data_IF_981295692113
#
_entry.id   IF_981295692113
#
_cell.length_a   1.000
_cell.length_b   1.000
_cell.length_c   1.000
_cell.angle_alpha   90.00
_cell.angle_beta   90.00
_cell.angle_gamma   90.00
#
_symmetry.space_group_name_H-M   'P 1'
#
loop_
_entity.id
_entity.type
_entity.pdbx_description
1 polymer ?
#
# COMPACT_ATOMS: atom_id res chain seq x y z
N UNK A 1 22.98 15.69 8.13
CA UNK A 1 22.20 14.62 8.51
C UNK A 1 20.90 15.14 9.43
N UNK A 2 19.83 15.03 9.50
CA UNK A 2 18.86 15.83 10.25
C UNK A 2 18.19 15.07 11.09
N UNK A 3 18.26 15.04 12.03
CA UNK A 3 17.82 14.75 13.40
C UNK A 3 16.32 14.71 13.86
N UNK A 4 15.85 13.45 13.53
CA UNK A 4 14.19 13.64 14.34
C UNK A 4 13.95 12.46 14.68
N UNK A 5 12.84 13.08 15.96
CA UNK A 5 12.17 11.74 16.77
C UNK A 5 10.96 11.86 16.31
N UNK A 6 10.41 11.86 15.55
CA UNK A 6 8.89 12.09 14.51
C UNK A 6 8.28 10.67 14.26
N UNK A 7 9.40 10.01 13.83
CA UNK A 7 9.54 8.80 13.02
C UNK A 7 10.20 7.56 13.28
N UNK A 8 9.69 6.66 13.79
CA UNK A 8 10.62 5.47 14.06
C UNK A 8 11.64 5.25 13.10
N UNK A 9 12.92 4.58 13.13
CA UNK A 9 14.02 4.29 12.37
C UNK A 9 13.74 3.67 11.07
N UNK A 10 13.10 2.24 11.38
CA UNK A 10 12.90 1.48 10.29
C UNK A 10 11.76 2.16 9.04
N UNK A 11 10.45 3.11 9.91
CA UNK A 11 10.26 3.40 8.54
C UNK A 11 10.63 4.75 8.06
N UNK A 12 11.76 5.38 8.47
CA UNK A 12 12.02 6.28 7.71
C UNK A 12 13.51 5.69 6.86
N UNK A 13 14.23 4.63 7.24
CA UNK A 13 15.13 3.82 6.17
C UNK A 13 14.23 3.23 4.86
N UNK A 14 12.89 2.93 5.59
CA UNK A 14 12.12 1.68 4.48
C UNK A 14 11.77 3.17 3.14
N UNK A 15 11.17 4.11 3.84
CA UNK A 15 10.70 5.31 2.85
C UNK A 15 11.62 6.33 2.30
N UNK A 16 12.50 6.12 2.82
CA UNK A 16 13.48 6.80 1.74
C UNK A 16 14.47 5.98 1.11
N UNK A 17 14.81 4.75 1.29
CA UNK A 17 15.23 3.66 0.62
C UNK A 17 14.29 3.64 -0.61
N UNK A 18 12.68 3.41 -0.51
CA UNK A 18 11.41 3.81 -1.53
C UNK A 18 11.32 4.63 -2.51
N UNK A 19 11.73 5.91 -1.93
CA UNK A 19 11.82 7.27 -2.71
C UNK A 19 13.06 7.91 -3.49
N UNK A 20 14.29 7.22 -3.06
CA UNK A 20 15.50 7.42 -3.59
C UNK A 20 15.57 6.26 -4.55
N UNK A 21 15.01 5.28 -4.93
CA UNK A 21 15.17 4.78 -6.04
C UNK A 21 14.86 5.81 -7.41
N UNK A 22 14.42 6.74 -7.12
CA UNK A 22 14.35 8.28 -8.22
C UNK A 22 15.73 9.09 -7.63
N UNK A 23 16.80 8.41 -8.43
CA UNK A 23 18.42 9.10 -8.46
C UNK A 23 18.67 10.79 -8.79
N UNK A 24 17.05 11.32 -9.14
CA UNK A 24 17.13 12.86 -9.26
C UNK A 24 16.67 13.54 -8.14
N UNK A 25 15.84 12.98 -7.35
CA UNK A 25 15.63 13.67 -6.03
C UNK A 25 16.97 14.06 -5.26
N UNK A 26 16.19 15.57 -4.53
CA UNK A 26 17.71 15.38 -3.35
C UNK A 26 17.93 14.55 -1.83
N UNK A 27 18.92 14.00 -1.85
CA UNK A 27 18.77 12.94 -0.73
C UNK A 27 18.93 13.41 0.54
N UNK A 28 17.65 13.41 1.42
CA UNK A 28 17.30 13.97 3.15
C UNK A 28 18.02 13.20 3.66
N UNK A 29 19.25 13.15 4.10
CA UNK A 29 19.52 11.90 5.88
C UNK A 29 18.79 12.26 6.47
N UNK A 30 17.30 11.28 7.18
CA UNK A 30 16.99 11.69 8.05
C UNK A 30 17.61 10.48 9.46
N UNK A 31 17.69 10.70 10.35
CA UNK A 31 18.20 10.05 11.82
C UNK A 31 16.71 10.15 12.67
N UNK A 32 16.42 9.01 13.42
CA UNK A 32 15.90 8.98 14.66
C UNK A 32 17.28 8.50 15.92
N UNK A 33 17.80 9.33 17.10
CA UNK A 33 18.07 9.30 17.90
C UNK A 33 18.28 7.97 18.71
N UNK A 34 16.67 7.26 18.87
CA UNK A 34 16.46 5.80 19.28
C UNK A 34 17.21 4.79 18.67
N UNK A 35 18.25 4.32 19.17
CA UNK A 35 18.97 3.09 18.24
C UNK A 35 18.56 1.45 18.82
N UNK A 36 17.09 2.24 19.53
CA UNK A 36 15.94 0.33 19.54
C UNK A 36 15.93 0.11 18.46
N UNK A 37 15.71 -1.00 18.16
CA UNK A 37 15.45 -2.05 16.64
C UNK A 37 13.79 -1.66 16.66
N UNK A 38 13.35 -1.61 15.59
CA UNK A 38 11.72 -1.50 15.98
C UNK A 38 10.98 -1.75 14.76
N UNK A 39 9.82 -2.52 14.62
CA UNK A 39 8.87 -3.32 13.98
C UNK A 39 8.01 -2.25 13.39
N UNK A 40 7.97 -0.90 13.12
CA UNK A 40 7.22 -0.08 12.45
C UNK A 40 6.19 -0.23 11.17
N UNK A 41 6.47 -1.37 10.57
CA UNK A 41 6.06 -1.84 9.12
C UNK A 41 5.71 -3.20 9.66
N UNK A 42 4.47 -3.70 9.24
CA UNK A 42 4.06 -5.16 8.56
C UNK A 42 3.10 -4.77 7.40
N UNK A 43 3.13 -5.87 6.38
CA UNK A 43 2.19 -6.18 5.48
C UNK A 43 1.26 -7.43 6.22
N UNK A 44 0.16 -7.10 5.63
CA UNK A 44 -1.47 -8.00 5.92
C UNK A 44 -2.00 -8.23 4.81
N UNK A 45 -1.77 -9.37 4.17
CA UNK A 45 -2.50 -9.92 2.95
C UNK A 45 -3.63 -10.87 3.14
N UNK A 46 -4.30 -10.77 1.77
CA UNK A 46 -5.92 -11.43 2.10
C UNK A 46 -5.84 -12.06 0.53
N UNK A 47 -5.90 -12.79 -0.05
CA UNK A 47 -6.45 -12.85 -1.63
C UNK A 47 -7.55 -12.36 -1.65
N UNK A 48 -9.04 -12.43 -1.07
CA UNK A 48 -9.88 -12.04 -0.95
C UNK A 48 -10.56 -10.27 0.03
N UNK A 49 -11.54 -9.74 -0.66
CA UNK A 49 -11.70 -8.77 0.26
C UNK A 49 -12.31 -8.69 1.87
N UNK A 50 -12.62 -10.02 1.99
CA UNK A 50 -13.12 -10.50 3.12
C UNK A 50 -11.78 -10.73 3.95
N UNK A 51 -10.58 -11.44 3.50
CA UNK A 51 -9.36 -12.15 4.44
C UNK A 51 -8.60 -10.61 4.73
N UNK A 52 -9.07 -9.35 3.45
CA UNK A 52 -7.99 -8.81 4.06
C UNK A 52 -9.07 -6.99 4.96
N UNK A 53 -10.12 -7.43 5.02
CA UNK A 53 -10.49 -7.18 6.38
C UNK A 53 -10.74 -7.42 7.02
N UNK A 54 -10.57 -8.44 7.87
CA UNK A 54 -10.68 -9.47 8.64
C UNK A 54 -8.94 -9.47 9.51
N UNK A 55 -8.35 -9.58 8.33
CA UNK A 55 -6.85 -8.73 8.75
C UNK A 55 -6.21 -7.44 9.28
N UNK A 56 -6.96 -6.49 8.73
CA UNK A 56 -7.07 -5.08 9.00
C UNK A 56 -7.82 -5.30 10.66
N UNK A 57 -9.03 -5.94 10.84
CA UNK A 57 -9.67 -5.73 12.26
C UNK A 57 -8.82 -6.38 13.22
N UNK A 58 -8.59 -7.68 12.50
CA UNK A 58 -7.54 -8.45 13.57
C UNK A 58 -6.17 -7.46 14.01
N UNK A 59 -5.91 -6.61 13.35
CA UNK A 59 -4.72 -5.53 13.79
C UNK A 59 -5.17 -4.23 14.60
N UNK A 60 -6.58 -4.05 14.19
CA UNK A 60 -7.60 -2.64 15.38
C UNK A 60 -7.67 -3.57 16.45
N UNK A 61 -7.63 -4.50 16.65
CA UNK A 61 -8.12 -5.53 18.33
C UNK A 61 -6.55 -5.36 18.62
N UNK A 62 -5.44 -5.59 18.27
CA UNK A 62 -4.56 -5.51 18.62
C UNK A 62 -3.87 -3.91 19.50
N UNK A 63 -4.30 -2.90 19.07
CA UNK A 63 -3.48 -1.23 18.92
C UNK A 63 -4.33 -1.06 20.39
N UNK A 64 -3.76 0.19 21.03
CA UNK A 64 -4.62 0.66 22.13
C UNK A 64 -5.55 0.77 21.94
N UNK A 65 -6.23 1.49 22.97
CA UNK A 65 -8.05 1.41 23.49
C UNK A 65 -8.05 2.71 23.28
N UNK A 66 -7.23 4.01 22.82
CA UNK A 66 -7.05 5.47 22.37
C UNK A 66 -6.22 5.62 21.64
N UNK A 67 -6.26 4.74 20.38
CA UNK A 67 -5.19 4.77 19.41
C UNK A 67 -5.99 5.61 18.21
N UNK A 68 -4.87 6.75 17.79
CA UNK A 68 -4.88 7.89 16.40
C UNK A 68 -4.49 6.31 15.43
N UNK A 69 -5.64 6.04 14.57
CA UNK A 69 -5.71 5.37 13.36
C UNK A 69 -6.45 5.85 11.84
N UNK A 70 -5.44 6.01 10.89
CA UNK A 70 -5.91 6.52 9.34
C UNK A 70 -5.78 5.34 8.48
N UNK A 71 -6.99 5.44 8.42
CA UNK A 71 -7.22 4.29 7.03
C UNK A 71 -7.01 5.66 5.51
N UNK A 72 -5.61 4.75 4.44
CA UNK A 72 -5.59 5.83 3.81
C UNK A 72 -6.45 4.82 2.58
N UNK A 73 -6.63 5.27 1.82
CA UNK A 73 -6.78 4.92 0.05
C UNK A 73 -6.28 5.84 -0.53
N UNK A 74 -5.55 5.29 -2.03
CA UNK A 74 -5.66 6.60 -2.98
C UNK A 74 -7.54 6.90 -3.52
N UNK A 75 -7.80 6.09 -3.78
CA UNK A 75 -8.84 7.07 -4.02
C UNK A 75 -10.29 6.67 -2.90
N UNK A 76 -11.03 7.27 -3.24
CA UNK A 76 -12.33 7.26 -1.93
C UNK A 76 -12.68 5.71 -2.14
N UNK A 77 -13.21 5.57 -3.33
CA UNK A 77 -13.57 3.46 -3.49
C UNK A 77 -12.73 2.83 -2.59
N UNK A 78 -11.35 3.16 -2.34
CA UNK A 78 -11.00 2.23 -1.47
C UNK A 78 -11.26 1.73 0.02
N UNK A 79 -12.40 2.97 0.49
CA UNK A 79 -12.82 2.85 1.36
C UNK A 79 -13.74 1.30 1.44
N UNK A 80 -14.13 1.18 0.41
CA UNK A 80 -15.23 -0.10 0.57
C UNK A 80 -14.79 -1.29 0.96
N UNK A 81 -13.47 -1.38 1.07
CA UNK A 81 -12.92 -2.58 1.80
C UNK A 81 -13.41 -3.08 2.98
N UNK A 82 -13.48 -1.11 3.82
CA UNK A 82 -14.20 -1.32 5.29
C UNK A 82 -15.25 -1.24 5.29
N UNK A 83 -16.29 -1.06 4.06
CA UNK A 83 -17.82 -0.29 4.21
C UNK A 83 -19.00 -1.53 3.62
N UNK A 84 -17.95 -2.18 2.83
CA UNK A 84 -18.58 -3.57 2.02
C UNK A 84 -18.53 -4.91 3.11
N UNK A 85 -17.13 -4.85 3.77
CA UNK A 85 -17.16 -6.35 4.03
C UNK A 85 -17.60 -6.21 5.54
N UNK A 86 -17.90 -5.17 6.42
CA UNK A 86 -18.41 -4.91 7.68
C UNK A 86 -19.75 -5.70 8.09
N UNK A 87 -19.84 -7.22 7.78
CA UNK A 87 -20.77 -7.73 8.29
C UNK A 87 -21.62 -7.80 9.74
N UNK A 88 -20.34 -7.81 11.13
CA UNK A 88 -21.28 -7.58 11.80
C UNK A 88 -21.16 -6.21 12.59
N UNK A 89 -21.36 -5.57 11.50
CA UNK A 89 -21.67 -3.79 12.19
C UNK A 89 -21.03 -3.32 13.02
N UNK A 90 -19.09 -3.70 13.13
CA UNK A 90 -18.61 -2.92 13.29
C UNK A 90 -18.07 -1.46 13.55
N UNK A 91 -18.37 -1.07 12.37
CA UNK A 91 -17.66 0.52 11.79
C UNK A 91 -19.36 1.12 11.55
N UNK A 92 -19.16 2.11 11.85
CA UNK A 92 -19.74 3.35 11.84
C UNK A 92 -19.56 4.34 10.97
N UNK A 93 -19.43 4.80 9.70
CA UNK A 93 -18.76 5.62 8.78
C UNK A 93 -19.78 6.86 8.21
N UNK A 94 -18.85 8.19 9.33
CA UNK A 94 -19.63 9.13 8.51
C UNK A 94 -18.75 10.02 7.56
N UNK A 95 -20.10 9.84 6.21
CA UNK A 95 -19.45 9.94 4.69
C UNK A 95 -18.66 11.49 4.85
N UNK A 96 -19.71 12.73 5.52
CA UNK A 96 -18.92 13.57 5.69
C UNK A 96 -18.04 14.30 6.04
N UNK A 97 -17.48 13.90 6.82
CA UNK A 97 -16.12 13.86 7.91
C UNK A 97 -15.23 12.91 7.67
N UNK A 98 -15.64 11.57 6.95
CA UNK A 98 -14.62 10.76 6.67
C UNK A 98 -14.20 9.89 8.55
N UNK A 99 -14.63 10.52 9.64
CA UNK A 99 -14.82 9.50 10.43
C UNK A 99 -15.23 8.34 10.57
N UNK A 100 -14.49 7.52 11.13
CA UNK A 100 -14.95 5.68 11.31
C UNK A 100 -14.95 5.65 12.49
N UNK A 101 -16.36 4.90 13.38
CA UNK A 101 -16.09 4.50 15.18
C UNK A 101 -16.29 2.83 15.18
N UNK A 102 -15.30 2.48 15.58
CA UNK A 102 -14.96 0.97 15.56
C UNK A 102 -15.63 0.89 17.12
N UNK A 103 -17.14 -0.30 17.02
CA UNK A 103 -18.06 -0.44 17.68
C UNK A 103 -16.98 -0.94 19.21
N UNK A 104 -16.14 -2.13 19.17
CA UNK A 104 -15.50 -2.87 19.98
C UNK A 104 -14.47 -1.66 20.63
N UNK A 105 -14.15 -0.91 20.37
CA UNK A 105 -13.05 0.31 20.89
C UNK A 105 -13.37 1.77 20.63
N UNK A 106 -14.45 2.03 21.08
CA UNK A 106 -15.03 3.62 21.16
C UNK A 106 -14.41 4.27 21.34
N UNK A 107 -13.62 4.26 22.07
CA UNK A 107 -12.01 5.56 22.21
C UNK A 107 -11.12 5.68 21.02
N UNK A 108 -11.13 4.84 20.31
CA UNK A 108 -10.50 5.05 19.59
C UNK A 108 -10.81 5.92 17.51
N UNK A 109 -9.52 7.04 17.81
CA UNK A 109 -9.96 7.48 16.78
C UNK A 109 -9.54 6.99 15.66
N UNK A 110 -10.11 6.37 14.45
CA UNK A 110 -10.36 6.20 13.44
C UNK A 110 -10.30 7.09 12.28
N UNK A 111 -9.97 7.67 11.14
CA UNK A 111 -9.82 8.71 10.34
C UNK A 111 -9.90 7.84 8.77
N UNK A 112 -10.64 8.02 7.70
CA UNK A 112 -10.63 7.84 6.47
C UNK A 112 -10.03 8.76 5.25
N UNK A 113 -9.12 9.00 4.68
CA UNK A 113 -8.78 9.99 3.76
C UNK A 113 -7.97 9.39 2.41
N UNK A 114 -7.64 10.13 1.22
CA UNK A 114 -7.05 9.65 0.35
C UNK A 114 -5.77 9.94 0.68
N UNK A 115 -4.56 9.63 -0.02
CA UNK A 115 -3.31 10.09 0.26
C UNK A 115 -3.02 11.62 -0.10
N UNK A 116 -3.72 11.96 -0.91
CA UNK A 116 -3.61 13.45 -1.57
C UNK A 116 -4.32 14.41 -0.02
N UNK A 117 -5.56 13.83 0.41
CA UNK A 117 -5.90 14.76 1.27
C UNK A 117 -5.29 14.82 2.92
N UNK A 118 -4.55 13.78 2.82
CA UNK A 118 -3.67 13.36 3.97
C UNK A 118 -2.22 14.30 4.01
N UNK A 119 -1.53 15.03 3.18
CA UNK A 119 -1.02 15.94 3.29
C UNK A 119 -0.89 17.05 4.16
N UNK A 120 0.36 16.88 5.11
CA UNK A 120 0.91 17.52 5.83
C UNK A 120 -0.21 16.86 7.21
N UNK A 121 -1.00 16.24 7.62
CA UNK A 121 -1.28 15.18 8.23
C UNK A 121 -0.51 14.10 8.86
N UNK A 122 -0.90 13.61 10.11
CA UNK A 122 0.17 12.47 10.80
C UNK A 122 -0.67 11.75 11.91
N UNK A 123 -0.54 10.69 11.84
CA UNK A 123 -1.13 9.49 12.41
C UNK A 123 -0.04 8.47 13.29
N UNK A 124 -0.71 7.83 14.45
CA UNK A 124 0.18 7.50 15.57
C UNK A 124 -0.16 5.63 14.77
N UNK A 125 -1.29 5.33 14.01
CA UNK A 125 -0.95 3.71 13.12
C UNK A 125 -1.52 4.10 11.97
N UNK A 126 -1.44 3.85 10.55
CA UNK A 126 -1.74 3.68 9.44
C UNK A 126 -1.93 2.62 8.60
N UNK A 127 -3.03 2.36 8.10
CA UNK A 127 -3.25 1.07 6.99
C UNK A 127 -3.24 1.72 5.76
N UNK A 128 -2.73 1.24 4.84
CA UNK A 128 -2.66 1.53 3.60
C UNK A 128 -3.39 0.51 2.74
N UNK A 129 -4.41 1.05 2.69
CA UNK A 129 -5.84 0.34 1.88
C UNK A 129 -5.68 -0.23 0.48
N UNK A 130 -4.38 0.52 0.04
CA UNK A 130 -4.36 0.69 -1.71
C UNK A 130 -3.42 0.02 -2.03
N UNK A 131 -2.77 -0.86 -1.57
CA UNK A 131 -1.81 -1.45 -1.76
C UNK A 131 -1.96 -2.72 -2.96
N UNK A 132 -2.77 -2.65 -3.81
CA UNK A 132 -3.04 -3.59 -5.27
C UNK A 132 -2.71 -2.46 -6.72
N UNK A 133 -2.38 -3.63 -7.58
CA UNK A 133 -2.22 -3.45 -8.59
C UNK A 133 -3.86 -3.09 -9.85
N UNK A 134 -3.44 -2.68 -11.15
CA UNK A 134 -4.61 -2.49 -11.44
C UNK A 134 -4.65 -0.65 -11.93
N UNK A 135 -6.23 -1.19 -12.68
CA UNK A 135 -6.27 1.02 -12.75
C UNK A 135 -6.32 1.60 -12.19
N UNK A 136 -7.46 1.73 -11.15
CA UNK A 136 -7.41 2.13 -9.53
C UNK A 136 -6.25 1.53 -8.88
N UNK A 137 -5.19 0.79 -9.00
CA UNK A 137 -4.59 0.43 -8.08
C UNK A 137 -2.95 1.42 -7.87
N UNK A 138 -2.18 1.37 -6.76
CA UNK A 138 -1.21 2.15 -6.64
C UNK A 138 0.68 1.75 -6.74
N UNK A 139 0.97 1.90 -7.85
CA UNK A 139 0.76 3.11 -8.50
C UNK A 139 -1.00 3.36 -9.65
N UNK A 140 -1.05 3.95 -9.51
CA UNK A 140 -2.34 4.56 -10.53
C UNK A 140 -2.19 3.96 -12.23
N UNK A 141 -2.90 3.37 -12.88
CA UNK A 141 -2.64 2.40 -14.28
C UNK A 141 -3.74 3.91 -14.98
N UNK A 142 -4.67 4.51 -14.60
CA UNK A 142 -5.45 5.48 -15.18
C UNK A 142 -4.30 6.31 -15.96
N UNK A 143 -4.50 6.35 -17.48
CA UNK A 143 -3.71 6.96 -18.24
C UNK A 143 -3.99 8.83 -17.35
N UNK A 144 -2.25 9.36 -17.28
CA UNK A 144 -2.37 10.67 -17.20
C UNK A 144 -2.84 11.64 -19.07
N UNK A 145 -3.28 12.46 -18.94
CA UNK A 145 -3.50 13.06 -19.96
C UNK A 145 -2.48 13.26 -20.90
N UNK A 146 -2.64 13.10 -21.81
CA UNK A 146 -1.37 13.26 -23.30
C UNK A 146 -0.38 14.42 -23.26
N UNK A 147 -0.99 15.57 -23.09
CA UNK A 147 -0.05 16.64 -23.03
C UNK A 147 0.62 16.98 -21.81
N UNK A 148 0.27 16.55 -20.93
CA UNK A 148 0.66 16.69 -18.84
C UNK A 148 2.04 15.96 -19.04
N UNK A 149 2.78 15.05 -19.53
CA UNK A 149 3.65 14.63 -20.17
C UNK A 149 4.85 15.38 -20.61
N UNK A 150 4.06 16.32 -21.32
CA UNK A 150 5.35 17.25 -22.41
C UNK A 150 5.44 18.08 -21.45
N UNK A 151 4.71 18.58 -20.58
CA UNK A 151 5.10 19.34 -19.74
C UNK A 151 6.10 19.25 -18.26
N UNK A 152 5.95 18.02 -18.24
CA UNK A 152 7.18 17.69 -16.94
C UNK A 152 8.55 17.54 -17.10
N UNK A 153 9.29 18.16 -16.64
CA UNK A 153 10.79 17.94 -16.44
C UNK A 153 11.27 16.67 -17.26
N UNK A 154 12.46 16.62 -17.70
CA UNK A 154 13.09 15.38 -17.83
C UNK A 154 13.78 14.81 -16.82
N UNK A 155 13.76 15.48 -15.34
CA UNK A 155 14.16 14.93 -13.88
C UNK A 155 12.93 13.55 -13.70
N UNK A 156 11.84 13.76 -14.68
CA UNK A 156 10.57 12.77 -13.90
C UNK A 156 10.94 11.44 -15.18
N UNK A 157 11.75 11.02 -15.74
CA UNK A 157 11.97 9.57 -16.65
C UNK A 157 11.87 8.66 -15.65
N UNK A 158 11.72 8.70 -14.52
CA UNK A 158 11.50 7.26 -13.28
C UNK A 158 10.21 7.01 -14.17
N UNK A 159 10.49 5.57 -13.89
CA UNK A 159 8.94 4.97 -14.34
C UNK A 159 7.75 5.56 -12.67
N UNK A 160 6.91 6.10 -12.97
CA UNK A 160 5.79 5.89 -11.76
C UNK A 160 6.37 7.38 -10.86
N UNK A 161 7.41 8.51 -11.00
CA UNK A 161 7.89 9.40 -10.61
C UNK A 161 7.07 9.70 -9.43
N UNK A 162 5.84 10.31 -10.28
CA UNK A 162 5.00 10.78 -9.39
C UNK A 162 4.02 9.97 -8.07
N UNK A 163 3.31 8.72 -8.88
CA UNK A 163 2.69 7.78 -7.86
C UNK A 163 4.15 7.30 -6.37
N UNK A 164 5.21 7.61 -6.81
CA UNK A 164 6.26 6.95 -5.75
C UNK A 164 6.42 8.34 -4.84
N UNK A 165 6.46 9.44 -5.74
CA UNK A 165 6.64 10.12 -3.99
C UNK A 165 5.11 10.47 -3.86
N UNK A 166 4.23 10.30 -3.98
CA UNK A 166 2.78 9.87 -3.53
C UNK A 166 3.03 8.98 -2.20
N UNK A 167 3.34 7.55 -2.56
CA UNK A 167 3.39 6.61 -1.86
C UNK A 167 4.19 7.13 -0.66
N UNK A 168 5.58 7.53 -0.70
CA UNK A 168 6.49 8.17 -0.12
C UNK A 168 5.40 9.18 0.96
N UNK A 169 4.30 10.39 0.46
CA UNK A 169 3.71 10.61 1.58
C UNK A 169 2.68 10.05 1.89
N UNK A 170 2.08 8.69 1.80
CA UNK A 170 1.41 7.75 2.20
C UNK A 170 2.10 6.96 3.59
N UNK A 171 3.77 6.76 3.61
CA UNK A 171 4.45 6.30 4.24
C UNK A 171 4.63 7.24 5.51
N UNK A 172 4.95 8.69 4.88
CA UNK A 172 5.17 9.40 5.94
C UNK A 172 3.80 9.80 7.20
N UNK A 173 2.80 9.93 6.59
CA UNK A 173 1.71 9.99 7.40
C UNK A 173 1.69 8.82 8.99
N UNK A 174 2.28 7.95 8.70
CA UNK A 174 2.52 6.66 10.25
C UNK A 174 3.42 7.52 10.81
N UNK A 175 3.80 7.74 12.48
CA UNK A 175 4.52 8.18 13.09
C UNK A 175 5.00 6.73 13.99
N UNK A 176 4.05 5.70 14.33
CA UNK A 176 4.66 4.54 15.02
C UNK A 176 4.46 3.02 14.50
N UNK A 177 3.30 3.10 13.93
CA UNK A 177 3.29 1.86 12.73
C UNK A 177 2.40 1.89 11.48
N UNK A 178 2.88 1.51 10.48
CA UNK A 178 2.50 0.86 9.04
C UNK A 178 2.04 -0.28 8.62
N UNK A 179 0.79 -0.32 8.21
CA UNK A 179 0.56 -1.56 7.76
C UNK A 179 -0.09 -1.30 6.29
N UNK A 180 0.62 -2.53 5.32
CA UNK A 180 0.15 -2.62 4.29
C UNK A 180 -0.55 -3.44 4.18
N UNK A 181 -1.62 -3.03 3.29
CA UNK A 181 -2.34 -3.95 3.15
C UNK A 181 -2.81 -4.11 1.88
N UNK A 182 -2.60 -5.61 1.40
CA UNK A 182 -1.67 -6.39 -0.05
C UNK A 182 -2.76 -7.61 -0.11
N UNK A 183 -3.25 -7.22 -1.46
CA UNK A 183 -4.16 -8.00 -2.45
C UNK A 183 -3.29 -9.21 -2.87
N UNK A 184 -3.04 -10.20 -2.70
CA UNK A 184 -2.14 -11.40 -2.85
C UNK A 184 -3.15 -11.87 -4.10
N UNK A 185 -3.87 -11.48 -4.81
CA UNK A 185 -4.17 -11.62 -5.71
C UNK A 185 -3.74 -11.17 -7.09
N UNK A 186 -3.65 -9.62 -6.60
CA UNK A 186 -3.12 -8.59 -7.48
C UNK A 186 -2.50 -7.81 -6.79
N UNK A 187 -1.26 -8.26 -6.41
CA UNK A 187 0.05 -6.62 -5.25
C UNK A 187 0.37 -5.90 -6.31
N UNK A 188 0.14 -4.59 -5.80
CA UNK A 188 0.85 -3.69 -6.12
C UNK A 188 2.34 -3.88 -6.79
N UNK A 189 3.25 -3.02 -7.29
CA UNK A 189 4.61 -3.50 -7.67
C UNK A 189 5.33 -2.64 -6.87
N UNK A 190 4.72 -1.82 -5.90
CA UNK A 190 5.51 -1.47 -5.14
C UNK A 190 5.59 -2.27 -3.68
N UNK A 191 4.74 -3.32 -3.79
CA UNK A 191 4.95 -4.43 -2.65
C UNK A 191 6.29 -5.39 -3.27
N UNK A 192 6.81 -5.19 -4.47
CA UNK A 192 7.48 -6.32 -4.84
C UNK A 192 8.97 -5.45 -4.15
N UNK A 193 9.06 -4.33 -5.13
CA UNK A 193 10.18 -3.32 -4.54
C UNK A 193 10.26 -3.21 -2.95
N UNK A 194 9.40 -3.07 -2.28
CA UNK A 194 9.43 -3.47 -0.56
C UNK A 194 9.90 -4.64 -0.41
N UNK A 195 9.36 -5.36 -0.77
CA UNK A 195 9.59 -6.99 -0.36
C UNK A 195 11.12 -7.51 -0.70
N UNK A 196 11.80 -7.30 -1.77
CA UNK A 196 12.68 -7.75 -2.69
C UNK A 196 13.98 -6.78 -2.37
N UNK A 197 13.89 -5.36 -1.98
CA UNK A 197 14.98 -5.40 -1.77
C UNK A 197 15.01 -3.76 -0.48
N UNK A 198 14.03 -3.89 0.05
CA UNK A 198 14.19 -2.87 1.32
C UNK A 198 13.58 -3.17 2.14
N UNK A 199 12.73 -3.80 2.46
CA UNK A 199 12.52 -4.60 4.20
C UNK A 199 11.55 -6.05 3.59
N UNK A 200 12.18 -7.37 3.47
CA UNK A 200 11.75 -8.52 3.05
C UNK A 200 10.79 -9.17 4.46
N UNK A 201 11.33 -9.02 5.16
CA UNK A 201 11.40 -8.96 6.94
C UNK A 201 9.61 -8.47 7.18
N UNK A 202 9.13 -7.49 6.69
CA UNK A 202 7.83 -6.52 6.64
C UNK A 202 6.58 -7.52 6.58
N UNK A 203 7.04 -8.63 5.15
CA UNK A 203 6.14 -9.55 4.31
C UNK A 203 5.93 -10.97 5.07
N UNK A 204 6.58 -10.86 6.23
CA UNK A 204 6.25 -12.72 7.24
C UNK A 204 4.76 -12.78 7.29
N UNK A 205 4.44 -14.11 6.73
CA UNK A 205 3.21 -14.49 6.63
C UNK A 205 2.40 -14.02 5.05
N UNK A 206 3.04 -13.24 4.19
CA UNK A 206 2.28 -12.43 3.24
C UNK A 206 3.34 -13.04 2.27
N UNK A 207 2.46 -14.00 1.40
CA UNK A 207 3.11 -14.76 -0.17
C UNK A 207 2.84 -13.61 -1.35
N UNK A 208 3.95 -12.73 -1.83
CA UNK A 208 3.48 -12.29 -2.91
C UNK A 208 3.83 -13.21 -3.85
N UNK A 209 2.40 -13.36 -5.42
CA UNK A 209 2.38 -14.09 -6.65
C UNK A 209 3.96 -13.55 -7.30
N UNK A 210 4.08 -14.82 -8.16
CA UNK A 210 5.72 -14.76 -9.57
C UNK A 210 4.93 -12.95 -10.10
N UNK A 211 6.08 -12.37 -10.01
CA UNK A 211 5.99 -11.07 -10.65
C UNK A 211 6.37 -11.28 -12.25
N UNK A 212 5.47 -10.53 -13.35
CA UNK A 212 5.76 -10.48 -14.61
C UNK A 212 7.18 -10.00 -15.04
N UNK A 213 7.93 -10.46 -15.68
CA UNK A 213 9.28 -10.05 -16.14
C UNK A 213 9.43 -9.05 -16.99
N UNK A 214 8.11 -8.54 -18.00
CA UNK A 214 7.87 -7.65 -18.82
C UNK A 214 7.05 -6.40 -17.95
N UNK A 215 6.85 -6.20 -17.54
CA UNK A 215 5.73 -4.81 -17.02
C UNK A 215 5.67 -4.73 -15.82
N UNK A 216 6.49 -5.85 -14.72
CA UNK A 216 6.54 -5.54 -13.03
C UNK A 216 5.27 -5.80 -12.34
N UNK A 217 4.45 -6.10 -13.16
CA UNK A 217 2.74 -6.41 -12.52
C UNK A 217 2.75 -7.92 -11.78
N UNK A 218 1.47 -8.51 -11.19
CA UNK A 218 1.25 -9.52 -10.88
C UNK A 218 1.28 -10.45 -11.86
N UNK A 219 1.64 -11.65 -11.44
CA UNK A 219 0.69 -13.11 -12.62
C UNK A 219 0.69 -13.92 -11.85
N UNK A 220 -1.19 -14.24 -12.45
CA UNK A 220 -2.05 -14.97 -11.77
C UNK A 220 -2.29 -16.21 -12.21
N UNK A 221 -2.87 -17.51 -11.77
CA UNK A 221 -2.96 -18.15 -12.13
C UNK A 221 -4.14 -18.40 -13.08
N UNK A 222 -3.97 -19.25 -14.41
CA UNK A 222 -5.35 -19.01 -14.84
C UNK A 222 -5.20 -20.13 -15.87
N UNK A 223 -6.78 -20.72 -16.68
CA UNK A 223 -6.91 -22.32 -17.10
C UNK A 223 -7.03 -21.93 -18.71
N UNK A 224 -6.74 -22.84 -19.64
CA UNK A 224 -7.00 -22.52 -20.95
C UNK A 224 -8.64 -23.25 -21.48
N UNK A 225 -9.36 -22.90 -20.96
CA UNK A 225 -10.89 -23.22 -21.64
C UNK A 225 -11.17 -23.20 -20.50
N UNK A 226 -12.42 -24.54 -20.17
CA UNK A 226 -12.80 -25.17 -19.05
C UNK A 226 -11.83 -26.27 -18.40
N UNK A 227 -10.58 -26.66 -18.86
CA UNK A 227 -10.15 -27.91 -18.54
C UNK A 227 -8.95 -26.71 -17.51
N UNK A 228 -9.15 -27.48 -16.38
CA UNK A 228 -8.60 -27.01 -14.92
C UNK A 228 -7.23 -27.48 -15.07
N UNK A 229 -7.22 -28.88 -15.53
CA UNK A 229 -5.34 -29.27 -15.93
C UNK A 229 -4.16 -28.06 -16.58
N UNK A 230 -4.91 -27.83 -17.78
CA UNK A 230 -4.16 -26.65 -18.46
C UNK A 230 -4.14 -24.86 -17.93
N UNK A 231 -3.46 -25.28 -16.79
CA UNK A 231 -3.31 -23.96 -15.59
C UNK A 231 -1.86 -23.65 -17.01
N UNK A 232 -2.02 -22.00 -16.38
CA UNK A 232 -0.63 -21.11 -16.83
C UNK A 232 -0.80 -19.53 -16.36
N UNK A 233 0.26 -19.47 -16.12
CA UNK A 233 0.42 -18.16 -15.33
C UNK A 233 0.19 -16.78 -16.69
N UNK A 234 -0.73 -15.81 -16.28
CA UNK A 234 -0.82 -15.00 -16.94
C UNK A 234 -0.70 -13.63 -16.31
N UNK A 235 -0.03 -12.70 -17.21
CA UNK A 235 -0.28 -11.00 -16.43
C UNK A 235 -1.41 -10.45 -15.89
N UNK A 236 -1.71 -9.90 -15.35
CA UNK A 236 -2.37 -8.94 -14.17
C UNK A 236 -2.84 -7.57 -15.28
N UNK A 237 -1.86 -7.17 -15.66
CA UNK A 237 -1.72 -5.85 -16.57
C UNK A 237 -2.42 -6.21 -18.20
N UNK A 238 -2.73 -7.46 -18.40
CA UNK A 238 -3.47 -7.72 -19.61
C UNK A 238 -4.95 -6.33 -19.88
N UNK A 239 -4.80 -5.69 -20.94
CA UNK A 239 -4.55 -6.24 -21.98
C UNK A 239 -3.16 -5.72 -22.05
N UNK A 240 -2.50 -4.80 -22.00
CA UNK A 240 -1.45 -3.66 -22.10
C UNK A 240 -0.33 -4.48 -21.88
N UNK A 241 -0.14 -6.21 -21.00
CA UNK A 241 0.78 -6.49 -21.21
C UNK A 241 0.58 -7.98 -21.14
N UNK A 242 0.33 -9.11 -22.58
CA UNK A 242 0.30 -10.12 -22.62
C UNK A 242 1.54 -11.39 -22.46
N UNK A 243 2.18 -10.93 -21.19
CA UNK A 243 2.68 -12.18 -20.91
C UNK A 243 2.61 -13.14 -20.43
N UNK A 244 2.37 -14.33 -20.93
CA UNK A 244 2.30 -15.50 -20.25
C UNK A 244 3.51 -16.41 -20.15
N UNK A 245 3.52 -17.51 -18.84
CA UNK A 245 4.15 -18.80 -18.86
C UNK A 245 3.42 -19.77 -18.55
N UNK A 246 3.67 -21.28 -18.86
CA UNK A 246 3.00 -22.26 -18.09
C UNK A 246 3.45 -22.60 -16.87
N UNK A 247 2.40 -23.25 -16.19
CA UNK A 247 3.17 -23.73 -14.97
C UNK A 247 4.02 -25.49 -15.24
N UNK A 248 5.13 -25.15 -14.65
CA UNK A 248 6.03 -26.48 -14.72
C UNK A 248 5.59 -26.88 -13.88
#
# INVERSE_FOLDING_TARGET
ITTTRRFRQSLIDASGKFIMRDANLYAKHLRNPNDKRDYSLKALGGATQEERFEAVVAQLRKLPKAASVLLLGRYNSDLNLIARNDRDGLFRIDQGTGSIAFAEKPEMSITFMTVHKSKGLQYDFVFLLCCSGGLKGFPSAIPEEPLLGLLLPEVERMPHAEERRLFYVAMTRCRKKLFFVVDQTRPSRFMYELHDRICPNVFRGVKLPPQCPNCGEALRLRHAGSDPSRSFYGCTGYPNCRYTRQCR
#
